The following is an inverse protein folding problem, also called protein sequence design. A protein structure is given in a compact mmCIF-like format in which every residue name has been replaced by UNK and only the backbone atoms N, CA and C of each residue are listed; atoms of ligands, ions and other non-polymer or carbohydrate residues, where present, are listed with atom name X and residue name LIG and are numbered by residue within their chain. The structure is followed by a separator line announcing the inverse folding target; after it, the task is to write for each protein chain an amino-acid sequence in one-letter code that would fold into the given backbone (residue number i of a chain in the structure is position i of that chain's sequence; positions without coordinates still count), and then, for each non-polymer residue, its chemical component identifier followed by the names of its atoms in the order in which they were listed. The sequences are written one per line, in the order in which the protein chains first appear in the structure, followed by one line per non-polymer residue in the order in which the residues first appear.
data_IF_073250483393
#
_entry.id   IF_073250483393
#
_cell.length_a   1.000
_cell.length_b   1.000
_cell.length_c   1.000
_cell.angle_alpha   90.00
_cell.angle_beta   90.00
_cell.angle_gamma   90.00
#
_symmetry.space_group_name_H-M   'P 1'
#
loop_
_entity.id
_entity.type
_entity.pdbx_description
1 polymer ?
#
# COMPACT_ATOMS: atom_id res chain seq x y z
N UNK A 1 40.28 24.71 4.20
CA UNK A 1 38.54 24.68 3.89
C UNK A 1 38.51 23.46 3.26
N UNK A 2 38.37 22.32 3.13
CA UNK A 2 37.33 21.42 2.54
C UNK A 2 36.77 20.67 3.31
N UNK A 3 34.89 21.12 3.13
CA UNK A 3 33.91 20.22 4.04
C UNK A 3 33.81 19.41 3.31
N UNK A 4 34.79 17.87 3.52
CA UNK A 4 34.07 16.54 3.17
C UNK A 4 32.69 16.27 3.97
N UNK A 5 31.95 16.22 3.02
CA UNK A 5 30.70 15.85 3.39
C UNK A 5 30.54 14.37 3.49
N UNK A 6 30.19 14.04 4.58
CA UNK A 6 29.85 12.72 4.72
C UNK A 6 28.74 12.21 4.03
N UNK A 7 28.71 11.83 2.91
CA UNK A 7 28.16 10.89 2.60
C UNK A 7 28.00 9.09 3.36
N UNK A 8 26.37 9.66 2.95
CA UNK A 8 25.67 8.70 4.23
C UNK A 8 26.15 7.02 3.47
N UNK A 9 27.22 6.37 4.53
CA UNK A 9 26.99 5.28 4.09
C UNK A 9 26.38 4.41 5.17
N UNK A 10 24.76 4.62 4.97
CA UNK A 10 24.34 3.52 5.54
C UNK A 10 24.36 2.73 3.98
N UNK A 11 24.55 1.02 4.85
CA UNK A 11 24.03 -0.06 4.05
C UNK A 11 22.90 0.30 3.21
N UNK A 12 22.81 0.79 2.31
CA UNK A 12 21.67 1.44 0.78
C UNK A 12 20.65 0.09 0.89
N UNK A 13 21.03 -1.25 1.45
CA UNK A 13 20.08 -1.88 1.41
C UNK A 13 19.18 -2.37 2.90
N UNK A 14 18.32 -1.54 2.38
CA UNK A 14 16.44 -2.06 2.76
C UNK A 14 15.08 -0.81 3.14
N UNK A 15 15.64 0.11 3.37
CA UNK A 15 14.53 1.50 3.78
C UNK A 15 14.71 2.33 3.58
N UNK A 16 15.62 3.62 2.76
CA UNK A 16 16.03 4.51 2.63
C UNK A 16 15.13 5.16 1.36
N UNK A 17 14.20 6.09 1.81
CA UNK A 17 13.17 7.07 1.18
C UNK A 17 13.99 9.05 1.45
N UNK A 18 14.02 9.59 0.32
CA UNK A 18 14.34 10.91 0.54
C UNK A 18 13.05 11.76 0.10
N UNK A 19 12.83 12.39 0.45
CA UNK A 19 11.69 13.66 0.05
C UNK A 19 11.73 15.02 0.13
N UNK A 20 11.95 15.18 -1.18
CA UNK A 20 13.03 16.55 -2.02
C UNK A 20 11.53 17.29 -2.36
N UNK A 21 11.77 18.78 -2.89
CA UNK A 21 11.16 19.89 -3.43
C UNK A 21 12.15 19.96 -5.27
N UNK A 22 13.53 19.22 -5.14
CA UNK A 22 14.53 19.59 -6.01
C UNK A 22 14.78 18.09 -6.61
N UNK A 23 14.60 17.78 -8.07
CA UNK A 23 15.44 17.09 -8.49
C UNK A 23 17.05 16.77 -8.54
N UNK A 24 17.59 18.31 -7.96
CA UNK A 24 18.78 18.46 -8.51
C UNK A 24 19.34 18.06 -6.79
N UNK A 25 18.79 17.98 -6.08
CA UNK A 25 19.55 17.69 -4.27
C UNK A 25 19.56 15.97 -4.42
N UNK A 26 18.76 15.16 -5.22
CA UNK A 26 18.74 13.97 -5.34
C UNK A 26 19.22 13.53 -6.76
N UNK A 27 20.21 14.05 -7.09
CA UNK A 27 20.43 13.55 -8.46
C UNK A 27 21.59 12.38 -8.33
N UNK A 28 22.22 11.85 -7.24
CA UNK A 28 23.13 10.69 -6.72
C UNK A 28 22.43 9.37 -6.54
N UNK A 29 21.09 9.14 -6.00
CA UNK A 29 20.26 8.57 -5.38
C UNK A 29 18.60 8.59 -6.13
N UNK A 30 18.26 9.05 -7.69
CA UNK A 30 16.89 9.07 -8.01
C UNK A 30 16.17 8.45 -7.70
N UNK A 31 16.43 7.41 -7.64
CA UNK A 31 15.51 5.81 -7.05
C UNK A 31 14.89 5.70 -5.79
N UNK A 32 15.87 6.66 -5.27
CA UNK A 32 15.32 6.69 -3.77
C UNK A 32 14.38 7.74 -3.34
N UNK A 33 14.20 8.22 -4.13
CA UNK A 33 13.50 9.73 -4.38
C UNK A 33 12.18 9.82 -4.47
N UNK A 34 11.04 10.55 -3.59
CA UNK A 34 10.14 11.09 -4.42
C UNK A 34 10.41 13.11 -4.18
N UNK A 35 10.10 13.39 -5.64
CA UNK A 35 10.40 14.94 -6.14
C UNK A 35 8.81 15.33 -5.79
N UNK A 36 8.60 16.30 -4.86
CA UNK A 36 7.05 17.09 -4.73
C UNK A 36 7.32 18.24 -5.23
N UNK A 37 6.47 18.92 -5.97
CA UNK A 37 5.95 20.16 -6.29
C UNK A 37 6.44 20.89 -4.94
N UNK A 38 6.92 22.09 -4.87
CA UNK A 38 7.73 23.09 -4.11
C UNK A 38 6.31 23.95 -3.77
N UNK A 39 6.17 23.80 -2.04
CA UNK A 39 4.89 24.26 -1.90
C UNK A 39 4.67 25.62 -1.48
N UNK A 40 3.91 26.16 -2.52
CA UNK A 40 3.66 27.67 -2.65
C UNK A 40 3.02 28.37 -1.67
N UNK A 41 2.37 27.64 -0.35
CA UNK A 41 1.76 28.23 0.95
C UNK A 41 0.41 28.37 0.54
N UNK A 42 -0.41 27.22 -0.62
CA UNK A 42 -1.68 27.31 0.06
C UNK A 42 -1.96 26.03 0.95
N UNK A 43 -3.46 26.27 1.73
CA UNK A 43 -3.68 25.79 2.87
C UNK A 43 -4.47 24.57 2.45
N UNK A 44 -4.73 24.80 1.28
CA UNK A 44 -5.54 23.29 0.59
C UNK A 44 -4.21 22.64 -0.30
N UNK A 45 -3.85 22.52 -0.08
CA UNK A 45 -2.41 21.52 -0.27
C UNK A 45 -2.51 20.36 0.29
N UNK A 46 -2.60 19.02 -0.07
CA UNK A 46 -2.36 18.12 1.23
C UNK A 46 -1.76 17.14 0.55
N UNK A 47 -0.69 17.19 -0.32
CA UNK A 47 0.06 16.54 -0.90
C UNK A 47 0.93 15.40 -0.01
N UNK A 48 1.79 16.23 0.81
CA UNK A 48 2.26 15.47 1.84
C UNK A 48 1.58 14.97 2.64
N UNK A 49 0.72 15.13 2.89
CA UNK A 49 -0.32 14.41 3.52
C UNK A 49 -0.77 13.12 3.07
N UNK A 50 -0.98 13.14 2.02
CA UNK A 50 -1.58 12.24 1.05
C UNK A 50 -0.83 10.97 0.58
N UNK A 51 1.02 11.32 1.18
CA UNK A 51 1.61 10.78 0.93
C UNK A 51 1.80 9.44 2.85
N UNK A 52 1.01 10.06 3.54
CA UNK A 52 1.04 9.40 4.85
C UNK A 52 0.84 7.72 4.93
N UNK A 53 -0.66 7.12 3.77
CA UNK A 53 -0.90 6.04 3.83
C UNK A 53 0.08 5.24 3.07
N UNK A 54 0.64 5.87 2.05
CA UNK A 54 1.82 5.20 1.05
C UNK A 54 2.75 4.31 1.83
N UNK A 55 3.89 5.61 2.90
CA UNK A 55 4.65 5.68 3.77
C UNK A 55 4.54 4.33 4.95
N UNK A 56 2.95 4.50 5.29
CA UNK A 56 2.85 3.38 6.26
C UNK A 56 2.88 2.29 5.67
N UNK A 57 1.97 1.97 4.30
CA UNK A 57 1.64 0.95 4.03
C UNK A 57 3.61 0.11 3.60
N UNK A 58 4.47 0.95 2.94
CA UNK A 58 6.06 0.76 2.85
C UNK A 58 6.42 0.13 4.21
N UNK A 59 5.94 0.77 5.16
CA UNK A 59 6.59 0.00 6.47
C UNK A 59 6.18 -1.53 7.08
N UNK A 60 4.60 -1.42 6.85
CA UNK A 60 4.01 -2.42 7.58
C UNK A 60 3.96 -3.93 6.66
N UNK A 61 4.29 -3.66 5.24
CA UNK A 61 4.56 -4.89 4.24
C UNK A 61 6.17 -5.10 4.35
N UNK A 62 7.01 -4.85 4.93
CA UNK A 62 8.53 -4.92 5.28
C UNK A 62 9.11 -5.32 3.68
N UNK A 63 8.64 -4.44 2.57
CA UNK A 63 9.39 -4.49 1.41
C UNK A 63 11.16 -4.81 1.53
N UNK A 64 11.69 -5.58 1.13
CA UNK A 64 13.10 -5.63 0.98
C UNK A 64 13.55 -4.71 0.09
N UNK A 65 13.07 -4.18 -0.66
CA UNK A 65 13.65 -2.95 -1.48
C UNK A 65 12.64 -1.73 -2.14
N UNK A 66 12.55 -1.06 -1.11
CA UNK A 66 12.01 -0.02 -1.32
C UNK A 66 11.64 0.49 -3.01
N UNK A 67 12.92 0.81 -3.85
CA UNK A 67 13.37 1.38 -4.93
C UNK A 67 12.40 0.51 -6.06
N UNK A 68 11.87 -0.81 -5.80
CA UNK A 68 11.29 -1.42 -6.38
C UNK A 68 9.86 -1.02 -6.89
N UNK A 69 9.21 -0.53 -5.39
CA UNK A 69 7.64 0.18 -5.02
C UNK A 69 8.13 1.19 -5.36
N UNK A 70 8.28 2.12 -5.63
CA UNK A 70 8.96 3.39 -6.27
C UNK A 70 8.81 3.44 -7.48
N UNK A 71 9.56 2.49 -8.28
CA UNK A 71 9.55 2.57 -9.53
C UNK A 71 7.81 1.94 -10.21
N UNK A 72 7.48 1.60 -9.14
CA UNK A 72 5.78 0.94 -10.28
C UNK A 72 4.86 2.01 -9.86
N UNK A 73 5.36 3.73 -9.37
CA UNK A 73 4.56 4.58 -9.00
C UNK A 73 5.36 5.84 -9.96
N UNK A 74 6.56 5.23 -11.15
CA UNK A 74 7.44 6.42 -11.97
C UNK A 74 5.96 7.05 -13.16
N UNK A 75 6.80 8.01 -12.93
CA UNK A 75 5.40 9.05 -13.61
C UNK A 75 3.77 9.05 -13.19
N UNK A 76 3.43 8.74 -11.87
CA UNK A 76 2.56 8.67 -11.80
C UNK A 76 2.30 9.62 -10.00
N UNK A 77 1.08 10.45 -9.59
CA UNK A 77 0.94 11.53 -8.85
C UNK A 77 0.87 9.86 -7.69
N UNK A 78 1.46 9.43 -6.94
CA UNK A 78 1.87 8.56 -5.78
C UNK A 78 0.38 8.97 -5.16
N UNK A 79 0.23 9.91 -4.31
CA UNK A 79 -1.22 9.47 -3.37
C UNK A 79 -2.15 9.33 -4.64
N UNK A 80 -2.78 9.84 -5.33
CA UNK A 80 -3.95 9.72 -6.16
C UNK A 80 -4.10 7.84 -6.30
N UNK A 81 -2.56 7.56 -7.31
CA UNK A 81 -2.04 6.10 -7.51
C UNK A 81 -2.31 4.96 -6.24
N UNK A 82 -1.83 5.30 -5.21
CA UNK A 82 -1.36 4.36 -4.20
C UNK A 82 -3.09 4.30 -3.83
N UNK A 83 -4.18 5.47 -3.05
CA UNK A 83 -5.59 5.58 -2.85
C UNK A 83 -6.58 4.65 -4.19
N UNK A 84 -6.07 4.79 -5.43
CA UNK A 84 -6.59 3.89 -6.34
C UNK A 84 -6.42 2.54 -6.18
N UNK A 85 -5.19 2.09 -5.82
CA UNK A 85 -5.03 0.66 -5.97
C UNK A 85 -5.07 -0.04 -4.57
N UNK A 86 -5.24 0.62 -3.46
CA UNK A 86 -5.64 -0.06 -2.00
C UNK A 86 -7.46 0.35 -2.27
N UNK A 87 -7.97 0.92 -2.72
CA UNK A 87 -9.91 0.68 -3.53
C UNK A 87 -9.91 -0.73 -3.84
N UNK A 88 -9.30 -0.79 -4.99
CA UNK A 88 -9.71 -1.88 -5.47
C UNK A 88 -8.98 -3.03 -5.04
N UNK A 89 -7.49 -3.50 -4.16
CA UNK A 89 -7.66 -4.40 -3.17
C UNK A 89 -8.41 -4.33 -2.18
N UNK A 90 -9.04 -3.63 -1.50
CA UNK A 90 -10.41 -3.81 -0.58
C UNK A 90 -11.78 -4.50 -1.14
N UNK A 91 -12.47 -3.61 -2.39
CA UNK A 91 -12.66 -4.53 -3.01
C UNK A 91 -12.60 -5.49 -3.33
N UNK A 92 -11.94 -6.16 -3.59
CA UNK A 92 -11.51 -7.59 -4.18
C UNK A 92 -11.72 -8.42 -2.60
N UNK A 93 -10.67 -8.01 -1.51
CA UNK A 93 -10.67 -8.74 -0.09
C UNK A 93 -12.31 -8.64 0.38
N UNK A 94 -13.29 -7.66 0.29
CA UNK A 94 -14.41 -7.95 0.54
C UNK A 94 -15.16 -8.40 -0.72
N UNK A 95 -15.06 -8.55 -1.61
CA UNK A 95 -15.49 -9.69 -2.50
C UNK A 95 -15.52 -11.33 -2.36
N UNK A 96 -14.11 -11.70 -1.63
CA UNK A 96 -13.46 -12.83 -1.44
C UNK A 96 -13.98 -13.24 0.17
N UNK A 97 -14.29 -12.22 0.72
CA UNK A 97 -14.79 -12.61 2.49
C UNK A 97 -16.62 -12.79 1.70
N UNK A 98 -17.25 -12.16 1.44
CA UNK A 98 -18.45 -12.19 0.46
C UNK A 98 -18.83 -13.67 0.28
N UNK A 99 -17.88 -14.28 -0.94
CA UNK A 99 -17.74 -15.68 -1.60
C UNK A 99 -17.79 -16.68 -0.71
N UNK A 100 -16.88 -16.48 0.05
CA UNK A 100 -15.87 -17.63 1.68
C UNK A 100 -17.51 -17.34 2.20
N UNK A 101 -17.90 -16.14 2.73
CA UNK A 101 -19.43 -16.24 3.75
C UNK A 101 -20.32 -17.07 3.20
N UNK A 102 -20.62 -16.90 1.96
CA UNK A 102 -21.42 -17.85 0.98
C UNK A 102 -21.18 -19.75 0.64
N UNK A 103 -20.26 -19.64 1.58
CA UNK A 103 -19.84 -21.35 1.87
C UNK A 103 -19.64 -22.16 2.84
N UNK A 104 -20.67 -21.51 3.64
CA UNK A 104 -21.40 -22.92 4.38
C UNK A 104 -22.61 -22.84 3.78
N UNK A 105 -23.08 -23.88 3.33
CA UNK A 105 -24.03 -24.60 3.22
C UNK A 105 -24.44 -25.48 4.10
N UNK A 106 -25.16 -25.23 5.51
CA UNK A 106 -25.70 -26.56 6.22
C UNK A 106 -25.98 -27.22 5.57
N UNK A 107 -25.66 -28.43 4.95
CA UNK A 107 -26.13 -28.80 4.10
C UNK A 107 -26.44 -30.23 5.16
N UNK A 108 -26.43 -30.40 5.72
CA UNK A 108 -26.61 -31.42 6.94
C UNK A 108 -28.14 -31.10 7.49
N UNK A 109 -28.06 -29.78 7.07
CA UNK A 109 -29.97 -29.28 7.42
C UNK A 109 -31.04 -29.63 6.15
N UNK A 110 -30.36 -29.67 5.08
CA UNK A 110 -31.43 -29.62 3.43
C UNK A 110 -31.17 -30.81 3.02
N UNK A 111 -30.50 -31.78 3.51
CA UNK A 111 -30.38 -33.07 3.15
C UNK A 111 -30.93 -34.45 3.93
N UNK A 112 -31.57 -33.66 4.96
CA UNK A 112 -32.73 -34.49 6.21
C UNK A 112 -34.02 -33.93 5.86
N UNK A 113 -34.38 -32.77 5.37
CA UNK A 113 -35.72 -32.70 5.45
C UNK A 113 -36.03 -32.97 4.09
N UNK A 114 -35.30 -33.24 2.40
CA UNK A 114 -35.56 -34.01 1.42
C UNK A 114 -35.80 -35.71 1.52
N UNK A 115 -35.00 -35.82 2.77
CA UNK A 115 -35.13 -37.27 3.23
C UNK A 115 -36.14 -38.12 3.86
N UNK A 116 -37.14 -37.17 4.19
CA UNK A 116 -38.47 -38.14 4.84
C UNK A 116 -38.04 -38.61 6.12
N UNK A 117 -37.06 -38.15 7.25
CA UNK A 117 -37.07 -38.63 8.12
C UNK A 117 -37.44 -37.75 9.44
N UNK A 118 -38.60 -38.23 9.22
CA UNK A 118 -39.02 -37.93 10.96
C UNK A 118 -38.40 -38.64 11.73
N UNK A 119 -38.04 -37.96 12.98
CA UNK A 119 -37.34 -38.42 14.38
C UNK A 119 -39.07 -38.62 14.71
N UNK A 120 -39.31 -40.07 15.13
CA UNK A 120 -40.52 -40.17 15.74
C UNK A 120 -39.79 -40.30 17.77
N UNK A 121 -40.55 -40.18 18.16
CA UNK A 121 -39.60 -40.20 19.87
C UNK A 121 -40.01 -41.21 20.56
N UNK A 122 -38.64 -41.84 21.22
CA UNK A 122 -38.34 -42.23 22.56
C UNK A 122 -37.83 -41.42 23.60
#
# INVERSE_FOLDING_TARGET
MSSSGRVLKASLHQLVIIIDSKASHVRNQPENAIVLDKWTGDSKDKDLVGLIPFLEYIHTMQYGDVRKVLKSFEGKHIPTEFARREAIARAEFEKQLAAKGKKTPSGMGMLGGMLGLKPSNM
#
